data_IF_734149701931
#
_entry.id   IF_734149701931
#
_cell.length_a   1.000
_cell.length_b   1.000
_cell.length_c   1.000
_cell.angle_alpha   90.00
_cell.angle_beta   90.00
_cell.angle_gamma   90.00
#
_symmetry.space_group_name_H-M   'P 1'
#
loop_
_entity.id
_entity.type
_entity.pdbx_description
1 polymer ?
#
# COMPACT_ATOMS: atom_id res chain seq x y z
N UNK A 1 -44.55 18.02 9.52
CA UNK A 1 -44.04 18.52 10.26
C UNK A 1 -43.22 16.78 10.83
N UNK A 2 -42.16 16.70 10.28
CA UNK A 2 -41.16 15.59 10.70
C UNK A 2 -40.01 15.99 10.37
N UNK A 3 -39.22 16.13 11.27
CA UNK A 3 -37.75 16.90 11.90
C UNK A 3 -37.18 15.39 11.25
N UNK A 4 -36.45 15.18 9.99
CA UNK A 4 -35.69 13.95 10.17
C UNK A 4 -34.32 14.64 10.80
N UNK A 5 -34.04 14.70 11.90
CA UNK A 5 -32.42 15.12 12.88
C UNK A 5 -31.61 13.99 12.56
N UNK A 6 -31.05 13.75 11.34
CA UNK A 6 -29.74 13.16 10.33
C UNK A 6 -28.84 13.36 11.49
N UNK A 7 -28.42 12.84 12.56
CA UNK A 7 -27.35 13.21 13.35
C UNK A 7 -26.03 12.87 12.18
N UNK A 8 -25.04 14.13 12.01
CA UNK A 8 -23.93 14.02 11.46
C UNK A 8 -23.04 12.48 11.58
N UNK A 9 -23.29 11.71 10.01
CA UNK A 9 -22.24 10.98 10.25
C UNK A 9 -20.86 11.00 10.58
N UNK A 10 -20.52 10.66 12.03
CA UNK A 10 -19.29 10.99 12.61
C UNK A 10 -18.55 10.08 11.75
N UNK A 11 -17.32 11.28 11.04
CA UNK A 11 -16.52 10.28 10.06
C UNK A 11 -15.70 9.43 11.09
N UNK A 12 -15.58 8.14 11.14
CA UNK A 12 -15.07 7.29 11.68
C UNK A 12 -13.83 7.00 11.22
N UNK A 13 -12.71 7.74 11.59
CA UNK A 13 -11.52 7.50 11.41
C UNK A 13 -10.83 5.97 11.94
N UNK A 14 -10.80 5.16 11.10
CA UNK A 14 -10.46 4.43 10.97
C UNK A 14 -8.98 4.13 11.41
N UNK A 15 -8.06 3.98 12.62
CA UNK A 15 -6.94 3.73 12.82
C UNK A 15 -5.95 2.61 11.76
N UNK A 16 -4.80 3.09 11.31
CA UNK A 16 -4.03 1.83 10.78
C UNK A 16 -4.25 0.90 11.80
N UNK A 17 -4.06 -0.79 10.92
CA UNK A 17 -3.87 -1.95 12.05
C UNK A 17 -2.75 -1.12 12.57
N UNK A 18 -2.57 -2.40 13.48
CA UNK A 18 -1.14 -1.94 14.50
C UNK A 18 0.43 -2.60 13.72
N UNK A 19 0.86 -1.71 14.63
CA UNK A 19 2.59 -1.74 13.83
C UNK A 19 2.41 -0.80 12.74
N UNK A 20 1.38 -0.48 12.06
CA UNK A 20 1.42 0.69 11.23
C UNK A 20 1.45 2.20 11.24
N UNK A 21 1.80 3.39 11.31
CA UNK A 21 1.88 4.54 11.56
C UNK A 21 0.76 5.20 10.68
N UNK A 22 0.35 4.92 9.60
CA UNK A 22 -0.75 5.13 8.99
C UNK A 22 -1.04 4.43 7.82
N UNK A 23 -2.42 4.09 6.72
CA UNK A 23 -2.61 3.57 5.88
C UNK A 23 -2.13 3.53 4.87
N UNK A 24 -1.25 4.09 4.44
CA UNK A 24 -0.29 4.11 3.50
C UNK A 24 1.01 3.12 3.47
N UNK A 25 1.64 3.16 4.96
CA UNK A 25 2.38 2.42 5.35
C UNK A 25 1.60 0.41 5.20
N UNK A 26 0.77 0.45 5.78
CA UNK A 26 -0.18 -0.61 5.68
C UNK A 26 -0.58 -1.33 4.38
N UNK A 27 -1.20 -0.21 3.14
CA UNK A 27 -1.22 -0.71 2.11
C UNK A 27 0.44 -1.54 1.63
N UNK A 28 1.23 -0.43 1.48
CA UNK A 28 2.83 -1.14 0.64
C UNK A 28 3.00 -2.16 1.42
N UNK A 29 2.61 -2.33 2.88
CA UNK A 29 3.42 -3.89 3.42
C UNK A 29 2.63 -4.78 2.94
N UNK A 30 0.93 -4.82 2.84
CA UNK A 30 -0.16 -5.75 2.24
C UNK A 30 -0.10 -5.81 0.81
N UNK A 31 0.53 -5.12 -0.05
CA UNK A 31 0.38 -5.05 -1.51
C UNK A 31 0.49 -6.75 -1.72
N UNK A 32 1.45 -7.05 -1.36
CA UNK A 32 1.77 -8.75 -1.73
C UNK A 32 0.68 -9.94 -1.08
N UNK A 33 -0.45 -9.24 -0.74
CA UNK A 33 -1.23 -10.63 -0.26
C UNK A 33 -2.30 -10.57 -1.11
N UNK A 34 -2.75 -9.88 -1.72
CA UNK A 34 -4.01 -9.51 -2.85
C UNK A 34 -3.93 -10.78 -4.15
N UNK A 35 -4.64 -11.85 -4.00
CA UNK A 35 -5.35 -12.70 -5.08
C UNK A 35 -4.48 -13.23 -6.06
N UNK A 36 -4.44 -14.65 -6.45
CA UNK A 36 -4.07 -15.39 -7.92
C UNK A 36 -4.03 -14.93 -9.34
N UNK A 37 -5.00 -13.45 -9.11
CA UNK A 37 -4.99 -12.58 -9.93
C UNK A 37 -3.69 -11.74 -10.34
N UNK A 38 -3.36 -11.41 -9.41
CA UNK A 38 -1.65 -10.59 -9.77
C UNK A 38 -0.82 -11.50 -10.08
N UNK A 39 -0.87 -12.83 -9.78
CA UNK A 39 -0.02 -14.24 -10.27
C UNK A 39 -0.36 -13.93 -11.79
N UNK A 40 -1.59 -14.30 -12.43
CA UNK A 40 -1.82 -14.18 -13.81
C UNK A 40 -1.33 -12.90 -14.63
N UNK A 41 -1.23 -12.09 -13.49
CA UNK A 41 -0.40 -10.83 -14.47
C UNK A 41 0.55 -10.69 -14.58
N UNK A 42 1.34 -11.16 -13.90
CA UNK A 42 2.54 -11.06 -13.39
C UNK A 42 3.46 -12.02 -14.73
N UNK A 43 2.17 -13.36 -14.61
CA UNK A 43 2.90 -14.62 -15.99
C UNK A 43 2.54 -13.88 -17.60
N UNK A 44 1.44 -12.59 -17.73
CA UNK A 44 1.28 -12.79 -18.83
C UNK A 44 2.13 -11.40 -19.14
N UNK A 45 2.62 -10.44 -18.32
CA UNK A 45 3.69 -9.51 -18.66
C UNK A 45 4.74 -10.32 -18.99
N UNK A 46 5.32 -11.29 -18.15
CA UNK A 46 6.95 -12.02 -18.18
C UNK A 46 6.61 -13.23 -19.69
N UNK A 47 6.20 -12.45 -20.22
CA UNK A 47 5.79 -13.38 -22.31
C UNK A 47 7.45 -13.20 -22.55
N UNK A 48 7.61 -14.20 -23.17
CA UNK A 48 8.95 -14.83 -23.86
C UNK A 48 9.73 -13.33 -24.62
N UNK A 49 10.97 -12.58 -23.70
CA UNK A 49 11.40 -11.39 -25.12
C UNK A 49 11.34 -10.18 -23.80
N UNK A 50 10.35 -10.34 -22.67
CA UNK A 50 10.94 -9.15 -21.56
C UNK A 50 11.14 -9.54 -20.53
N UNK A 51 12.06 -8.10 -19.82
CA UNK A 51 12.17 -8.50 -18.56
C UNK A 51 11.14 -9.05 -17.38
N UNK A 52 12.06 -10.13 -16.82
CA UNK A 52 10.85 -10.74 -16.04
C UNK A 52 10.24 -10.15 -14.64
N UNK A 53 9.86 -9.75 -14.54
CA UNK A 53 9.52 -8.47 -13.29
C UNK A 53 8.94 -9.82 -12.04
N UNK A 54 9.42 -9.55 -11.17
CA UNK A 54 9.48 -10.18 -9.80
C UNK A 54 8.74 -9.49 -8.88
N UNK A 55 7.94 -10.25 -7.77
CA UNK A 55 7.46 -9.35 -6.71
C UNK A 55 8.44 -9.01 -5.79
N UNK A 56 9.63 -9.58 -5.44
CA UNK A 56 10.16 -8.94 -5.21
C UNK A 56 11.02 -7.30 -5.89
N UNK A 57 11.05 -7.45 -6.63
CA UNK A 57 10.88 -6.42 -8.03
C UNK A 57 10.64 -5.39 -7.40
N UNK A 58 8.89 -5.79 -7.50
CA UNK A 58 8.04 -5.01 -7.40
C UNK A 58 7.76 -4.14 -6.31
N UNK A 59 7.85 -4.82 -5.23
CA UNK A 59 7.80 -4.25 -3.97
C UNK A 59 8.95 -3.27 -3.61
N UNK A 60 10.14 -3.66 -3.98
CA UNK A 60 11.25 -3.00 -4.14
C UNK A 60 11.17 -1.38 -4.73
N UNK A 61 10.01 -1.56 -6.45
CA UNK A 61 10.16 0.05 -6.62
C UNK A 61 8.90 0.50 -6.14
N UNK A 62 8.31 0.07 -4.90
CA UNK A 62 7.06 0.55 -4.61
C UNK A 62 7.46 1.25 -3.22
N UNK A 63 8.42 0.47 -2.77
CA UNK A 63 9.54 0.91 -1.23
C UNK A 63 10.39 2.17 -2.07
N UNK A 64 10.65 1.95 -2.71
CA UNK A 64 11.52 3.44 -3.77
C UNK A 64 10.89 4.40 -4.14
N UNK A 65 9.91 4.38 -4.33
CA UNK A 65 8.20 5.24 -4.75
C UNK A 65 7.89 5.60 -3.32
N UNK A 66 7.88 5.14 -2.89
CA UNK A 66 7.23 5.63 -1.05
C UNK A 66 8.18 6.51 -0.64
N UNK A 67 9.68 6.54 -0.50
CA UNK A 67 10.95 7.02 -0.01
C UNK A 67 10.87 8.29 -0.94
N UNK A 68 10.92 7.95 -2.08
CA UNK A 68 11.11 9.25 -2.87
C UNK A 68 9.68 10.55 -2.69
N UNK A 69 8.37 9.99 -2.72
CA UNK A 69 7.33 10.52 -2.60
C UNK A 69 7.49 11.39 -1.08
N UNK A 70 8.04 11.07 0.05
CA UNK A 70 8.23 11.22 1.63
C UNK A 70 8.89 12.47 1.42
N UNK A 71 10.44 11.97 1.12
CA UNK A 71 11.13 12.80 0.53
C UNK A 71 10.81 13.86 -0.15
N UNK A 72 9.72 14.00 -1.34
CA UNK A 72 9.44 15.53 -1.91
C UNK A 72 8.59 15.86 -1.17
N UNK A 73 7.69 15.53 0.10
CA UNK A 73 6.59 15.82 1.04
C UNK A 73 7.14 16.62 1.70
N UNK A 74 8.70 16.37 2.55
CA UNK A 74 9.28 16.82 3.37
C UNK A 74 8.58 15.96 4.69
N UNK A 75 8.24 15.19 4.71
CA UNK A 75 7.55 13.73 5.58
C UNK A 75 9.15 12.96 6.54
N UNK A 76 8.45 12.68 7.60
CA UNK A 76 9.20 11.12 8.31
C UNK A 76 8.90 10.51 7.22
N UNK A 77 10.20 9.20 7.37
CA UNK A 77 9.99 7.92 6.99
C UNK A 77 9.39 7.74 8.62
N UNK A 78 8.00 6.36 8.43
CA UNK A 78 7.18 5.77 9.29
C UNK A 78 6.89 4.28 8.98
N UNK A 79 8.00 3.82 7.53
CA UNK A 79 7.24 2.94 6.92
C UNK A 79 8.25 1.78 7.76
N UNK A 80 7.62 0.59 8.14
CA UNK A 80 8.34 -0.36 9.85
C UNK A 80 9.48 -0.67 8.84
N UNK A 81 10.35 -0.69 9.94
CA UNK A 81 11.76 -1.23 9.51
C UNK A 81 12.11 -2.68 9.13
N UNK A 82 11.27 -3.55 10.20
CA UNK A 82 10.93 -5.06 9.82
C UNK A 82 10.04 -5.45 8.22
N UNK A 83 9.62 -4.28 8.06
CA UNK A 83 8.60 -4.53 6.51
C UNK A 83 9.48 -4.08 5.74
N UNK A 84 10.53 -3.61 5.81
CA UNK A 84 11.57 -3.20 4.24
C UNK A 84 12.31 -4.94 4.15
N UNK A 85 12.59 -5.36 5.21
CA UNK A 85 14.09 -6.43 4.96
C UNK A 85 13.05 -8.45 4.52
N UNK A 86 11.57 -8.59 4.78
CA UNK A 86 10.75 -9.74 4.40
C UNK A 86 10.87 -8.84 2.52
#
# INVERSE_FOLDING_TARGET
MTSSDQAPKSDVFVQPPEGYATWLDYAVATMDFRSAEFESLIVAVNSPGKSAVTRSAMRQAVLMELDDLRRVAGVLDTFPASQRET
#
